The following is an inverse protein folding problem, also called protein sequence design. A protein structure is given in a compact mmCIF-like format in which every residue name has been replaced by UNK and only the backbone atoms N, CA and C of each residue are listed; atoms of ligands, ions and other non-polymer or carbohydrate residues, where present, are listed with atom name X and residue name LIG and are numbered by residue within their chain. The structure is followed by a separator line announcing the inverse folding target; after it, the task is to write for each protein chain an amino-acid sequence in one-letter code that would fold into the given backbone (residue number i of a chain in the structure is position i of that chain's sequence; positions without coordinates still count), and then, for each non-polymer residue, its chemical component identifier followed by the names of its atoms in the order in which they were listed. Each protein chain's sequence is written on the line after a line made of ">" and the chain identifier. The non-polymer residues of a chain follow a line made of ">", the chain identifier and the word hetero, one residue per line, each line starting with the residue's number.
data_IF_512957989105
#
_entry.id   IF_512957989105
#
_cell.length_a   1.000
_cell.length_b   1.000
_cell.length_c   1.000
_cell.angle_alpha   90.00
_cell.angle_beta   90.00
_cell.angle_gamma   90.00
#
_symmetry.space_group_name_H-M   'P 1'
#
loop_
_entity.id
_entity.type
_entity.pdbx_description
1 polymer ?
#
# COMPACT_ATOMS: atom_id res chain seq x y z
N UNK A 1 7.05 3.03 19.38
CA UNK A 1 8.15 3.06 18.59
C UNK A 1 9.58 1.61 18.77
N UNK A 2 8.96 1.53 20.34
CA UNK A 2 10.08 0.45 20.54
C UNK A 2 9.63 -1.02 20.14
N UNK A 3 8.35 -1.13 19.76
CA UNK A 3 7.48 -2.39 19.41
C UNK A 3 7.84 -2.59 18.20
N UNK A 4 7.94 -1.58 17.25
CA UNK A 4 8.17 -1.64 15.37
C UNK A 4 9.87 -1.68 15.17
N UNK A 5 10.48 -1.75 16.32
CA UNK A 5 11.50 -1.95 15.86
C UNK A 5 12.28 -3.27 16.36
N UNK A 6 11.32 -3.91 17.52
CA UNK A 6 11.91 -5.15 17.71
C UNK A 6 11.25 -6.10 16.78
N UNK A 7 10.02 -5.79 16.41
CA UNK A 7 9.52 -7.11 15.15
C UNK A 7 9.50 -6.88 13.95
N UNK A 8 10.34 -5.87 13.39
CA UNK A 8 11.60 -5.68 12.37
C UNK A 8 12.79 -6.47 12.61
N UNK A 9 13.27 -6.54 13.87
CA UNK A 9 14.80 -7.37 13.92
C UNK A 9 14.36 -8.78 13.88
N UNK A 10 12.92 -9.39 14.51
CA UNK A 10 12.34 -10.74 14.28
C UNK A 10 12.47 -11.03 13.10
N UNK A 11 11.77 -10.49 12.01
CA UNK A 11 11.25 -10.51 11.01
C UNK A 11 13.01 -10.69 10.60
N UNK A 12 13.98 -9.73 10.09
CA UNK A 12 15.06 -10.04 9.72
C UNK A 12 15.84 -11.36 10.12
N UNK A 13 16.02 -11.79 11.47
CA UNK A 13 16.63 -12.53 11.63
C UNK A 13 15.92 -13.95 11.60
N UNK A 14 14.87 -14.38 11.37
CA UNK A 14 14.21 -15.17 11.06
C UNK A 14 14.41 -15.32 9.75
N UNK A 15 14.44 -14.05 8.79
CA UNK A 15 14.76 -14.32 7.25
C UNK A 15 15.87 -15.12 7.40
N UNK A 16 16.83 -14.41 7.64
CA UNK A 16 18.31 -15.03 7.52
C UNK A 16 18.42 -16.36 7.98
N UNK A 17 17.52 -17.20 8.29
CA UNK A 17 17.58 -18.45 8.21
C UNK A 17 16.69 -19.21 8.09
N UNK A 18 15.83 -18.75 6.55
CA UNK A 18 15.26 -19.09 6.07
C UNK A 18 16.01 -19.79 4.82
N UNK A 19 15.84 -21.14 4.21
CA UNK A 19 16.51 -21.42 2.85
C UNK A 19 15.38 -21.52 2.00
N UNK A 20 16.57 -20.95 0.65
CA UNK A 20 15.50 -20.48 -0.98
C UNK A 20 14.79 -21.86 -1.01
N UNK A 21 13.62 -21.75 -1.85
CA UNK A 21 12.71 -22.39 -2.26
C UNK A 21 13.61 -23.68 -3.32
N UNK A 22 12.50 -24.41 -3.90
CA UNK A 22 13.21 -25.04 -4.66
C UNK A 22 13.01 -24.18 -6.58
N UNK A 23 12.51 -22.78 -6.14
CA UNK A 23 12.92 -21.90 -7.91
C UNK A 23 14.10 -21.11 -7.27
N UNK A 24 14.82 -21.19 -6.16
CA UNK A 24 16.25 -20.77 -5.27
C UNK A 24 16.08 -19.31 -4.67
N UNK A 25 14.50 -19.09 -4.98
CA UNK A 25 14.10 -17.96 -4.10
C UNK A 25 13.76 -17.82 -2.34
N UNK A 26 14.02 -16.54 -1.94
CA UNK A 26 13.57 -16.71 -0.54
C UNK A 26 11.93 -16.34 -0.32
N UNK A 27 11.45 -17.19 -0.05
CA UNK A 27 9.57 -17.00 0.17
C UNK A 27 9.21 -16.36 1.33
N UNK A 28 8.16 -15.58 1.34
CA UNK A 28 7.58 -15.22 2.05
C UNK A 28 6.90 -15.95 3.03
N UNK A 29 6.21 -17.23 2.32
CA UNK A 29 5.65 -18.37 3.27
C UNK A 29 6.31 -18.95 3.39
N UNK A 30 7.98 -19.44 3.90
CA UNK A 30 8.77 -19.74 4.74
C UNK A 30 8.61 -18.84 6.46
N UNK A 31 8.93 -17.76 6.36
CA UNK A 31 8.87 -17.00 7.32
C UNK A 31 7.99 -17.19 7.87
N UNK A 32 6.56 -17.13 7.53
CA UNK A 32 4.95 -17.20 7.79
C UNK A 32 5.13 -18.47 8.45
N UNK A 33 5.79 -19.84 7.80
CA UNK A 33 5.43 -20.87 8.42
C UNK A 33 6.75 -21.16 10.01
N UNK A 34 7.51 -20.73 9.38
CA UNK A 34 8.38 -20.40 11.14
C UNK A 34 7.49 -19.54 12.21
N UNK A 35 6.91 -18.58 11.67
CA UNK A 35 5.88 -17.91 12.99
C UNK A 35 4.43 -19.05 13.51
N UNK A 36 4.21 -19.44 12.43
CA UNK A 36 3.24 -20.69 12.62
C UNK A 36 3.81 -21.34 13.28
N UNK A 37 5.06 -21.96 13.51
CA UNK A 37 5.53 -23.05 14.18
C UNK A 37 6.08 -22.68 15.53
N UNK A 38 6.02 -21.29 15.96
CA UNK A 38 6.39 -20.86 16.77
C UNK A 38 5.22 -20.18 17.40
N UNK A 39 3.46 -20.62 17.11
CA UNK A 39 3.05 -19.90 17.92
C UNK A 39 2.81 -18.44 17.80
N UNK A 40 3.28 -17.79 17.07
CA UNK A 40 3.42 -16.19 16.75
C UNK A 40 2.68 -15.49 16.18
N UNK A 41 2.30 -16.71 14.63
CA UNK A 41 1.61 -15.77 13.32
C UNK A 41 0.57 -15.39 14.05
N UNK A 42 -0.19 -14.11 13.90
CA UNK A 42 -1.42 -13.91 13.93
C UNK A 42 -1.63 -13.32 12.68
N UNK A 43 -2.68 -13.65 12.27
CA UNK A 43 -3.93 -13.64 10.73
C UNK A 43 -5.03 -12.57 11.19
N UNK A 44 -5.07 -11.89 10.36
CA UNK A 44 -6.07 -10.77 9.98
C UNK A 44 -6.59 -10.98 8.60
N UNK A 45 -8.21 -11.33 8.61
CA UNK A 45 -9.32 -11.44 6.74
C UNK A 45 -9.33 -9.90 7.11
N UNK A 46 -9.18 -9.87 5.87
CA UNK A 46 -9.08 -8.78 5.21
C UNK A 46 -11.26 -8.79 5.05
N UNK A 47 -11.69 -8.17 5.16
CA UNK A 47 -13.43 -7.73 5.33
C UNK A 47 -13.53 -7.53 3.48
N UNK A 48 -15.09 -7.82 3.33
CA UNK A 48 -15.19 -7.06 1.98
C UNK A 48 -15.20 -6.01 1.35
N UNK A 49 -15.15 -6.16 0.15
CA UNK A 49 -14.61 -4.90 -1.11
C UNK A 49 -12.81 -4.68 -0.76
N UNK A 50 -12.05 -5.38 -0.17
CA UNK A 50 -10.54 -5.25 -0.47
C UNK A 50 -10.10 -6.04 -1.63
N UNK A 51 -9.61 -5.79 -2.63
CA UNK A 51 -8.89 -6.68 -3.49
C UNK A 51 -7.73 -6.56 -3.57
N UNK A 52 -7.37 -8.01 -3.63
CA UNK A 52 -5.60 -8.53 -3.45
C UNK A 52 -5.87 -8.42 -5.17
N UNK A 53 -4.37 -7.83 -5.23
CA UNK A 53 -4.04 -8.06 -6.27
C UNK A 53 -2.51 -8.50 -6.77
N UNK A 54 -2.23 -9.70 -7.34
CA UNK A 54 -0.66 -9.71 -7.72
C UNK A 54 0.36 -9.04 -8.59
N UNK A 55 0.98 -8.21 -8.88
CA UNK A 55 1.60 -7.50 -9.97
C UNK A 55 3.01 -8.60 -10.05
N UNK A 56 3.45 -9.72 -9.76
CA UNK A 56 4.58 -10.39 -10.15
C UNK A 56 4.44 -11.21 -11.70
N UNK A 57 3.53 -10.80 -12.52
CA UNK A 57 3.41 -11.30 -13.84
C UNK A 57 2.74 -10.08 -14.75
N UNK A 58 3.10 -9.82 -15.61
CA UNK A 58 2.76 -9.00 -16.73
C UNK A 58 1.36 -8.64 -16.78
N UNK A 59 0.39 -9.69 -16.76
CA UNK A 59 -1.01 -9.90 -16.68
C UNK A 59 -1.62 -9.85 -15.60
N UNK A 60 -0.78 -10.20 -14.42
CA UNK A 60 -1.52 -9.77 -13.14
C UNK A 60 -1.09 -7.95 -12.91
N UNK A 61 0.16 -7.84 -13.56
CA UNK A 61 0.40 -6.52 -13.25
C UNK A 61 -0.92 -5.46 -14.38
N UNK A 62 -0.97 -5.79 -15.20
CA UNK A 62 -2.34 -5.22 -16.37
C UNK A 62 -3.65 -5.30 -15.56
N UNK A 63 -4.15 -6.60 -15.51
CA UNK A 63 -5.35 -6.53 -14.69
C UNK A 63 -4.99 -5.28 -13.24
N UNK A 64 -4.32 -5.23 -12.55
CA UNK A 64 -3.77 -4.53 -11.28
C UNK A 64 -4.23 -3.14 -12.00
N UNK A 65 -3.56 -3.07 -13.01
CA UNK A 65 -3.50 -1.17 -13.84
C UNK A 65 -5.05 -1.18 -14.23
N UNK A 66 -5.55 -2.14 -14.47
CA UNK A 66 -7.07 -1.80 -15.31
C UNK A 66 -8.12 -1.26 -14.15
N UNK A 67 -7.88 -2.67 -13.25
CA UNK A 67 -8.58 -2.31 -11.94
C UNK A 67 -8.66 -0.79 -11.31
N UNK A 68 -7.21 -0.50 -10.91
CA UNK A 68 -7.36 1.26 -10.56
C UNK A 68 -7.71 2.00 -11.54
N UNK A 69 -7.45 2.08 -12.57
CA UNK A 69 -8.02 2.84 -13.74
C UNK A 69 -9.37 2.77 -14.03
N UNK A 70 -10.18 1.48 -13.42
CA UNK A 70 -11.56 1.63 -13.77
C UNK A 70 -12.08 2.44 -12.16
N UNK A 71 -11.66 2.18 -11.24
CA UNK A 71 -12.05 2.32 -9.95
C UNK A 71 -11.77 4.10 -9.81
N UNK A 72 -10.67 4.25 -10.26
CA UNK A 72 -10.34 6.21 -10.37
C UNK A 72 -11.73 6.64 -11.29
N UNK A 73 -11.66 5.99 -12.52
CA UNK A 73 -12.61 6.93 -13.34
C UNK A 73 -13.90 6.91 -13.13
N UNK A 74 -14.29 5.61 -12.64
CA UNK A 74 -15.53 5.20 -11.99
C UNK A 74 -16.15 6.27 -10.27
N UNK A 75 -15.29 6.31 -9.53
CA UNK A 75 -15.61 6.73 -8.40
C UNK A 75 -15.01 8.18 -8.10
N UNK A 76 -14.19 8.87 -9.11
CA UNK A 76 -13.30 9.89 -9.43
C UNK A 76 -12.29 10.56 -7.49
N UNK A 77 -12.08 9.28 -7.50
CA UNK A 77 -10.70 9.78 -6.58
C UNK A 77 -9.55 8.67 -7.11
N UNK A 78 -8.41 9.41 -6.55
CA UNK A 78 -7.07 8.79 -6.96
C UNK A 78 -6.46 7.59 -6.09
N UNK A 79 -6.59 6.14 -6.29
CA UNK A 79 -5.66 5.26 -5.69
C UNK A 79 -4.45 6.00 -4.76
N UNK A 80 -4.47 5.78 -3.72
CA UNK A 80 -3.04 5.84 -2.75
C UNK A 80 -2.28 6.92 -2.85
N UNK A 81 -3.55 8.29 -3.33
CA UNK A 81 -3.36 9.90 -3.27
C UNK A 81 -2.48 10.14 -2.14
N UNK A 82 -1.60 10.34 -2.41
CA UNK A 82 -0.47 10.60 -0.97
C UNK A 82 -0.75 11.83 -0.07
N UNK A 83 -0.91 12.93 -1.19
CA UNK A 83 -1.35 14.51 -0.67
C UNK A 83 -2.48 13.83 -0.06
N UNK A 84 -3.67 13.48 -0.65
CA UNK A 84 -5.05 13.61 0.12
C UNK A 84 -4.96 12.78 1.34
N UNK A 85 -4.08 11.19 1.49
CA UNK A 85 -4.17 10.90 2.47
C UNK A 85 -3.29 11.57 3.89
N UNK A 86 -2.32 12.61 3.26
CA UNK A 86 -1.90 13.29 4.29
C UNK A 86 -2.50 14.38 4.49
N UNK A 87 -3.53 14.53 4.20
CA UNK A 87 -4.69 15.90 4.22
C UNK A 87 -6.02 15.11 5.25
N UNK A 88 -6.25 14.23 4.63
CA UNK A 88 -7.16 13.46 5.31
C UNK A 88 -7.39 13.08 6.77
N UNK A 89 -5.44 12.69 6.40
CA UNK A 89 -4.92 12.09 8.42
C UNK A 89 -4.66 13.70 9.02
N UNK A 90 -4.61 14.35 8.82
CA UNK A 90 -4.50 15.30 9.48
C UNK A 90 -2.97 16.19 9.49
N UNK A 91 -2.23 15.84 8.29
CA UNK A 91 -0.71 15.38 8.48
C UNK A 91 -0.41 16.76 7.66
N UNK A 92 -1.10 17.31 6.61
CA UNK A 92 -1.04 18.15 6.52
C UNK A 92 -2.29 19.24 6.80
N UNK A 93 -2.37 20.86 6.50
CA UNK A 93 -3.69 21.38 6.56
C UNK A 93 -3.77 22.21 4.72
N UNK A 94 -4.84 22.27 4.81
CA UNK A 94 -5.28 22.90 3.10
C UNK A 94 -4.62 23.99 2.48
N UNK A 95 -3.66 24.98 3.46
CA UNK A 95 -3.05 25.55 2.28
C UNK A 95 -2.06 24.83 1.91
N UNK A 96 -1.15 23.65 2.91
CA UNK A 96 0.28 22.97 2.34
C UNK A 96 -0.17 21.99 1.37
N UNK A 97 -1.52 21.47 1.52
CA UNK A 97 -2.22 20.61 0.15
C UNK A 97 -2.67 21.79 -1.62
N UNK A 98 -2.74 22.54 -1.41
CA UNK A 98 -2.50 23.71 -1.86
C UNK A 98 -1.07 23.84 -2.48
N UNK A 99 -0.39 24.23 -1.94
CA UNK A 99 1.02 24.26 -2.42
C UNK A 99 1.53 22.77 -3.05
N UNK A 100 1.48 21.67 -2.67
CA UNK A 100 1.49 21.04 -3.49
C UNK A 100 0.91 20.58 -4.45
N UNK A 101 -0.19 21.14 -4.67
CA UNK A 101 -1.00 20.88 -5.81
C UNK A 101 -0.28 21.89 -7.14
N UNK A 102 -0.06 23.04 -6.83
CA UNK A 102 0.11 24.03 -7.60
C UNK A 102 1.48 23.76 -8.34
N UNK A 103 2.52 23.30 -8.75
CA UNK A 103 3.45 23.00 -9.24
C UNK A 103 2.65 21.86 -10.46
N UNK A 104 1.72 21.07 -9.59
CA UNK A 104 0.65 19.54 -10.65
C UNK A 104 -0.24 20.51 -10.93
N UNK A 105 -0.55 21.29 -11.67
CA UNK A 105 -2.03 21.99 -11.26
C UNK A 105 -2.71 21.80 -13.36
N UNK A 106 -1.72 21.44 -13.90
CA UNK A 106 -1.58 21.51 -15.61
C UNK A 106 -2.31 20.46 -15.64
N UNK A 107 -2.04 19.12 -14.75
CA UNK A 107 -2.23 17.99 -14.87
C UNK A 107 -3.71 17.27 -14.04
N UNK A 108 -4.44 16.21 -14.77
CA UNK A 108 -5.73 16.11 -14.44
C UNK A 108 -5.53 15.66 -12.59
N UNK A 109 -3.99 15.07 -11.80
CA UNK A 109 -3.91 14.43 -10.74
C UNK A 109 -4.05 16.32 -10.11
N UNK A 110 -3.35 16.99 -10.54
CA UNK A 110 -3.14 18.46 -9.68
C UNK A 110 -4.58 19.02 -9.39
N UNK A 111 -5.72 19.06 -10.73
CA UNK A 111 -7.04 19.34 -10.80
C UNK A 111 -7.59 18.70 -9.61
N UNK A 112 -7.61 17.32 -9.42
CA UNK A 112 -7.79 16.67 -8.57
C UNK A 112 -7.80 17.03 -7.04
N UNK A 113 -6.47 17.46 -6.32
CA UNK A 113 -5.52 17.92 -5.48
C UNK A 113 -6.26 19.20 -5.02
N UNK A 114 -6.66 19.90 -5.71
CA UNK A 114 -7.53 21.29 -5.81
C UNK A 114 -8.69 21.18 -4.79
N UNK A 115 -9.52 20.00 -5.35
CA UNK A 115 -10.74 19.44 -5.22
C UNK A 115 -10.86 19.22 -4.06
N UNK A 116 -10.24 18.29 -3.88
CA UNK A 116 -10.27 16.99 -2.68
C UNK A 116 -10.82 18.05 -1.04
N UNK A 117 -9.84 19.47 -0.38
CA UNK A 117 -10.59 19.91 0.27
C UNK A 117 -12.27 20.87 0.67
N UNK A 118 -12.73 20.80 -0.64
CA UNK A 118 -13.85 21.06 -1.00
C UNK A 118 -15.18 20.17 -0.81
N UNK A 119 -14.32 18.60 -1.21
CA UNK A 119 -15.63 17.53 -0.87
C UNK A 119 -15.73 17.51 0.53
N UNK A 120 -16.75 17.27 0.64
CA UNK A 120 -17.69 16.66 1.91
C UNK A 120 -17.61 15.12 2.61
#
# INVERSE_FOLDING_TARGET
>A
HKEYRRQRQMCKETAKNVKPSARGELEITAVNNEYLRRGELKVRELGRGVAWLDTGTYDGMKEATDFVAIMQKRQGYYVSSIEEIAYRRGYINKQQLYRLAEPLRKTEYGQYLLRVPEEK
#
